data_IF_406117430353
#
_entry.id   IF_406117430353
#
_cell.length_a   1.000
_cell.length_b   1.000
_cell.length_c   1.000
_cell.angle_alpha   90.00
_cell.angle_beta   90.00
_cell.angle_gamma   90.00
#
_symmetry.space_group_name_H-M   'P 1'
#
loop_
_entity.id
_entity.type
_entity.pdbx_description
1 polymer ?
#
# COMPACT_ATOMS: atom_id res chain seq x y z
N UNK A 1 10.34 -10.78 7.33
CA UNK A 1 11.22 -10.92 5.95
C UNK A 1 12.76 -10.93 6.59
N UNK A 2 13.57 -10.60 5.84
CA UNK A 2 14.67 -10.62 5.75
C UNK A 2 15.53 -10.40 7.59
N UNK A 3 14.79 -9.94 8.28
CA UNK A 3 14.80 -9.42 9.57
C UNK A 3 15.08 -10.61 10.34
N UNK A 4 13.78 -11.50 9.78
CA UNK A 4 13.40 -12.65 10.96
C UNK A 4 14.44 -13.92 9.97
N UNK A 5 15.01 -13.96 8.68
CA UNK A 5 15.64 -15.09 8.10
C UNK A 5 16.98 -14.34 8.85
N UNK A 6 17.68 -13.00 9.49
CA UNK A 6 18.87 -13.19 10.32
C UNK A 6 18.84 -13.35 11.42
N UNK A 7 17.32 -13.12 12.31
CA UNK A 7 17.24 -13.76 13.72
C UNK A 7 17.76 -15.43 13.84
N UNK A 8 16.79 -15.95 12.44
CA UNK A 8 16.91 -17.77 12.89
C UNK A 8 18.60 -18.03 12.45
N UNK A 9 19.18 -17.13 11.49
CA UNK A 9 21.05 -17.53 11.54
C UNK A 9 21.76 -17.48 12.89
N UNK A 10 21.12 -16.43 13.96
CA UNK A 10 21.80 -16.54 15.33
C UNK A 10 21.61 -17.82 16.07
N UNK A 11 20.63 -18.57 16.16
CA UNK A 11 20.37 -19.80 16.64
C UNK A 11 21.21 -20.63 16.65
N UNK A 12 21.54 -21.50 18.01
CA UNK A 12 22.25 -22.50 18.02
C UNK A 12 22.88 -23.35 17.12
N UNK A 13 21.31 -23.36 15.98
CA UNK A 13 21.51 -24.60 14.72
C UNK A 13 21.01 -24.01 13.53
N UNK A 14 20.90 -22.62 13.82
CA UNK A 14 20.66 -21.40 12.68
C UNK A 14 22.01 -21.66 11.65
N UNK A 15 21.60 -21.35 10.51
CA UNK A 15 22.57 -21.47 9.09
C UNK A 15 23.24 -20.35 9.69
N UNK A 16 24.44 -19.68 10.32
CA UNK A 16 25.14 -18.91 10.25
C UNK A 16 26.08 -18.73 9.09
N UNK A 17 26.23 -19.45 8.24
CA UNK A 17 26.66 -19.12 6.68
C UNK A 17 26.40 -18.19 6.02
N UNK A 18 24.61 -18.12 6.10
CA UNK A 18 23.81 -17.15 4.79
C UNK A 18 23.81 -15.41 5.64
N UNK A 19 24.36 -15.92 6.37
CA UNK A 19 24.56 -14.19 7.71
C UNK A 19 24.55 -13.42 6.91
N UNK A 20 26.06 -13.05 6.07
CA UNK A 20 27.03 -11.77 5.25
C UNK A 20 26.01 -11.64 4.38
N UNK A 21 25.37 -12.62 3.65
CA UNK A 21 24.77 -12.63 2.36
C UNK A 21 22.92 -11.65 2.66
N UNK A 22 22.67 -12.51 3.65
CA UNK A 22 21.38 -11.55 3.97
C UNK A 22 21.82 -10.13 5.05
N UNK A 23 22.35 -10.08 5.33
CA UNK A 23 22.93 -8.41 5.77
C UNK A 23 23.07 -7.80 4.38
N UNK A 24 23.81 -8.11 3.68
CA UNK A 24 24.12 -7.71 1.80
C UNK A 24 23.27 -7.24 1.25
N UNK A 25 21.82 -8.16 1.10
CA UNK A 25 20.83 -8.12 1.00
C UNK A 25 19.50 -7.27 1.29
N UNK A 26 19.75 -6.79 2.60
CA UNK A 26 18.90 -6.04 3.84
C UNK A 26 19.56 -4.86 3.13
N UNK A 27 20.71 -4.66 2.94
CA UNK A 27 21.63 -3.07 2.94
C UNK A 27 20.71 -2.75 1.39
N UNK A 28 20.84 -3.90 0.59
CA UNK A 28 20.18 -3.10 -0.96
C UNK A 28 18.18 -3.21 -0.44
N UNK A 29 17.71 -3.38 0.39
CA UNK A 29 16.59 -3.50 0.34
C UNK A 29 16.56 -1.96 0.84
N UNK A 30 17.04 -1.99 2.31
CA UNK A 30 17.04 -0.37 2.92
C UNK A 30 17.66 0.76 1.38
N UNK A 31 18.23 0.52 0.99
CA UNK A 31 19.08 1.66 0.08
C UNK A 31 17.92 1.84 -0.82
N UNK A 32 16.88 0.69 -1.53
CA UNK A 32 16.00 0.89 -2.20
C UNK A 32 14.88 2.13 -1.36
N UNK A 33 14.61 1.61 -0.13
CA UNK A 33 13.44 2.22 0.49
C UNK A 33 14.43 3.92 0.62
N UNK A 34 15.24 4.38 0.84
CA UNK A 34 15.59 5.50 1.18
C UNK A 34 15.76 6.50 -0.32
N UNK A 35 15.42 5.48 -1.30
CA UNK A 35 15.61 6.49 -2.72
C UNK A 35 14.03 7.74 -2.23
N UNK A 36 14.24 9.07 -2.87
CA UNK A 36 13.30 10.07 -2.75
C UNK A 36 12.98 10.55 -3.91
N UNK A 37 12.90 9.71 -4.63
CA UNK A 37 12.21 10.24 -5.82
C UNK A 37 12.01 8.68 -6.77
N UNK A 38 11.69 9.06 -7.59
CA UNK A 38 11.43 7.52 -8.86
C UNK A 38 11.87 7.23 -9.07
N UNK A 39 12.97 8.64 -10.18
CA UNK A 39 14.02 7.68 -11.00
C UNK A 39 15.25 7.56 -10.20
N UNK A 40 15.51 7.82 -9.04
CA UNK A 40 16.17 7.27 -8.11
C UNK A 40 15.77 5.82 -7.83
N UNK A 41 15.01 5.43 -7.58
CA UNK A 41 13.96 4.11 -6.96
C UNK A 41 14.46 3.51 -8.17
N UNK A 42 14.67 3.53 -9.56
CA UNK A 42 14.53 2.81 -10.52
C UNK A 42 15.86 2.84 -10.66
N UNK A 43 16.76 3.67 -11.08
CA UNK A 43 18.15 3.78 -10.65
C UNK A 43 18.79 2.64 -9.41
N UNK A 44 18.12 2.55 -8.52
CA UNK A 44 18.76 1.68 -6.89
C UNK A 44 18.15 0.13 -7.75
N UNK A 45 17.05 -0.21 -7.77
CA UNK A 45 16.45 -1.17 -7.97
C UNK A 45 17.11 -2.10 -9.35
N UNK A 46 17.33 -1.42 -10.29
CA UNK A 46 18.36 -2.03 -11.50
C UNK A 46 19.72 -2.86 -11.54
N UNK A 47 20.09 -1.90 -10.25
CA UNK A 47 21.30 -2.01 -9.48
C UNK A 47 21.54 -3.35 -8.78
N UNK A 48 20.43 -3.82 -8.32
CA UNK A 48 20.25 -5.10 -6.89
C UNK A 48 21.18 -5.58 -7.75
N UNK A 49 21.82 -6.73 -6.62
CA UNK A 49 22.48 -8.12 -7.17
C UNK A 49 22.23 -8.68 -6.10
N UNK A 50 21.78 -10.02 -6.33
CA UNK A 50 21.50 -11.31 -5.20
C UNK A 50 22.84 -11.94 -5.33
N UNK A 51 23.28 -11.68 -4.23
CA UNK A 51 24.63 -12.76 -3.92
C UNK A 51 24.34 -13.55 -3.66
N UNK A 52 24.82 -15.34 -3.99
CA UNK A 52 24.56 -16.67 -3.85
C UNK A 52 24.96 -17.08 -2.84
N UNK A 53 23.74 -17.56 -1.78
CA UNK A 53 23.85 -17.90 -0.70
C UNK A 53 24.97 -19.03 -0.57
N UNK A 54 25.63 -19.02 0.61
CA UNK A 54 27.28 -20.37 1.34
C UNK A 54 26.26 -21.83 0.28
N UNK A 55 27.43 -22.27 0.10
CA UNK A 55 26.58 -23.61 0.33
C UNK A 55 27.05 -24.21 1.75
N UNK A 56 25.91 -24.86 2.83
CA UNK A 56 26.10 -25.52 4.00
C UNK A 56 26.60 -26.89 3.45
N UNK A 57 27.85 -26.81 4.79
CA UNK A 57 28.34 -28.22 4.47
C UNK A 57 28.63 -28.51 6.03
N UNK A 58 27.62 -27.71 7.38
CA UNK A 58 28.19 -28.17 8.35
C UNK A 58 26.81 -28.85 9.10
N UNK A 59 26.58 -30.25 9.33
CA UNK A 59 26.03 -31.35 9.79
C UNK A 59 25.64 -31.12 11.08
N UNK A 60 25.74 -29.87 11.69
CA UNK A 60 25.25 -29.07 13.06
C UNK A 60 24.24 -28.36 12.48
N UNK A 61 24.00 -27.86 11.60
CA UNK A 61 22.95 -26.81 10.82
C UNK A 61 21.66 -27.34 10.30
N UNK A 62 20.23 -27.17 11.22
CA UNK A 62 19.23 -27.71 10.82
C UNK A 62 18.97 -27.31 9.25
N UNK A 63 18.45 -28.42 8.81
CA UNK A 63 17.88 -28.43 7.35
C UNK A 63 16.65 -27.60 7.47
N UNK A 64 16.07 -27.71 8.07
CA UNK A 64 14.54 -26.83 8.64
C UNK A 64 14.96 -25.22 8.61
N UNK A 65 15.84 -25.10 9.32
CA UNK A 65 16.20 -24.29 9.52
C UNK A 65 16.93 -22.90 8.05
N UNK A 66 17.50 -23.99 7.83
CA UNK A 66 18.31 -23.59 6.19
C UNK A 66 17.09 -23.08 5.07
N UNK A 67 16.09 -23.76 5.31
CA UNK A 67 15.17 -24.20 4.41
C UNK A 67 14.08 -22.59 4.39
N UNK A 68 14.33 -22.69 5.63
CA UNK A 68 12.94 -21.15 6.18
C UNK A 68 13.45 -19.86 5.71
N UNK A 69 15.19 -19.70 5.83
CA UNK A 69 15.99 -18.41 5.74
C UNK A 69 15.93 -18.58 3.94
N UNK A 70 16.40 -19.66 3.35
CA UNK A 70 16.03 -19.65 1.57
C UNK A 70 14.93 -19.40 1.47
N UNK A 71 13.79 -19.51 1.85
CA UNK A 71 12.17 -19.30 1.65
C UNK A 71 11.70 -17.83 1.62
N UNK A 72 12.17 -17.32 2.85
CA UNK A 72 12.43 -15.73 3.33
C UNK A 72 13.19 -15.17 1.96
N UNK A 73 14.12 -15.25 1.72
CA UNK A 73 15.07 -14.41 0.62
C UNK A 73 14.54 -14.94 -0.70
N UNK A 74 14.22 -16.17 -0.96
CA UNK A 74 13.09 -16.20 -2.38
C UNK A 74 11.83 -14.93 -2.21
N UNK A 75 11.08 -15.11 -1.68
CA UNK A 75 10.05 -14.48 -1.28
C UNK A 75 9.78 -12.75 -1.40
N UNK A 76 11.33 -12.28 -0.79
CA UNK A 76 11.70 -10.86 -0.83
C UNK A 76 12.24 -10.40 -2.65
N UNK A 77 13.48 -11.38 -2.72
CA UNK A 77 13.52 -11.59 -4.40
C UNK A 77 12.61 -11.57 -5.54
N UNK A 78 11.44 -12.28 -5.15
CA UNK A 78 10.13 -12.42 -5.76
C UNK A 78 9.85 -11.13 -5.77
N UNK A 79 8.92 -10.52 -4.40
CA UNK A 79 8.52 -9.58 -4.14
C UNK A 79 9.10 -7.97 -4.74
N UNK A 80 10.60 -8.12 -4.99
CA UNK A 80 11.32 -6.99 -6.08
C UNK A 80 11.19 -7.22 -7.38
N UNK A 81 10.85 -8.72 -7.44
CA UNK A 81 11.14 -8.62 -8.92
C UNK A 81 9.40 -8.12 -9.53
N UNK A 82 9.09 -8.52 -8.50
CA UNK A 82 7.54 -7.76 -9.18
C UNK A 82 7.20 -6.82 -9.05
N UNK A 83 7.68 -6.10 -8.42
CA UNK A 83 7.61 -4.60 -8.09
C UNK A 83 8.53 -3.68 -9.61
N UNK A 84 9.77 -4.73 -9.71
CA UNK A 84 9.76 -4.54 -11.42
C UNK A 84 9.53 -4.23 -12.38
N UNK A 85 8.57 -5.39 -12.94
CA UNK A 85 7.95 -5.62 -13.51
C UNK A 85 6.44 -4.92 -13.75
N UNK A 86 5.70 -4.66 -12.83
CA UNK A 86 4.79 -3.70 -12.33
C UNK A 86 4.86 -1.94 -12.37
N UNK A 87 6.18 -1.71 -12.36
CA UNK A 87 6.38 -0.64 -11.96
C UNK A 87 7.68 0.43 -12.78
N UNK A 88 8.73 -0.68 -12.75
CA UNK A 88 9.76 -0.01 -13.50
C UNK A 88 10.04 -1.39 -14.81
N UNK A 89 8.81 -1.27 -15.82
CA UNK A 89 8.89 -1.88 -16.91
C UNK A 89 9.46 -1.56 -17.96
N UNK A 90 9.88 -0.06 -17.79
CA UNK A 90 10.23 0.71 -18.80
C UNK A 90 11.63 2.03 -18.71
N UNK A 91 12.35 2.14 -19.31
CA UNK A 91 12.98 3.61 -18.74
C UNK A 91 12.10 4.70 -18.46
N UNK A 92 12.61 5.27 -16.94
CA UNK A 92 11.75 6.13 -16.15
C UNK A 92 11.29 7.88 -17.39
N UNK A 93 12.21 7.46 -18.15
CA UNK A 93 11.97 9.20 -19.01
C UNK A 93 10.62 8.46 -20.18
N UNK A 94 10.55 7.56 -20.70
CA UNK A 94 9.22 6.73 -21.82
C UNK A 94 8.16 6.62 -21.00
N UNK A 95 8.14 6.20 -19.60
CA UNK A 95 7.12 6.05 -18.49
C UNK A 95 6.40 7.04 -18.17
N UNK A 96 7.15 8.83 -18.42
CA UNK A 96 7.05 9.69 -17.82
C UNK A 96 6.10 10.30 -19.59
N UNK A 97 6.87 9.93 -20.62
CA UNK A 97 6.21 10.76 -22.08
C UNK A 97 4.95 9.85 -21.75
N UNK A 98 4.89 8.57 -21.72
CA UNK A 98 3.31 7.97 -21.82
C UNK A 98 2.53 8.55 -21.08
N UNK A 99 2.77 9.05 -19.54
CA UNK A 99 1.83 9.71 -18.70
C UNK A 99 1.67 10.88 -19.16
N UNK A 100 2.67 11.59 -19.94
CA UNK A 100 2.09 12.91 -20.53
C UNK A 100 0.94 12.84 -21.76
N UNK A 101 1.25 11.89 -22.62
CA UNK A 101 0.26 11.43 -23.28
C UNK A 101 -1.16 11.24 -23.28
N UNK A 102 -1.54 10.43 -22.22
CA UNK A 102 -2.62 10.22 -21.38
C UNK A 102 -3.01 11.10 -21.03
N UNK A 103 -2.21 12.03 -20.70
CA UNK A 103 -2.76 13.38 -19.65
C UNK A 103 -4.28 14.14 -20.25
N UNK A 104 -4.12 14.14 -21.24
CA UNK A 104 -5.27 15.03 -22.32
C UNK A 104 -6.86 14.17 -22.32
N UNK A 105 -6.48 12.70 -22.09
CA UNK A 105 -7.68 11.88 -22.10
C UNK A 105 -8.19 11.93 -20.74
N UNK A 106 -7.30 11.38 -19.65
CA UNK A 106 -7.69 11.44 -18.67
C UNK A 106 -8.58 12.99 -17.87
N UNK A 107 -7.57 13.99 -18.59
CA UNK A 107 -8.53 15.51 -18.09
C UNK A 107 -9.85 15.15 -18.34
N UNK A 108 -9.94 14.61 -19.55
CA UNK A 108 -11.16 15.20 -20.71
C UNK A 108 -12.04 13.82 -19.37
N UNK A 109 -11.69 12.50 -19.22
CA UNK A 109 -12.24 12.43 -18.39
C UNK A 109 -12.83 12.29 -16.95
N UNK A 110 -12.16 12.95 -16.42
CA UNK A 110 -12.48 13.67 -14.83
C UNK A 110 -13.50 14.52 -15.28
N UNK A 111 -13.36 15.77 -16.28
CA UNK A 111 -14.48 16.39 -16.54
C UNK A 111 -15.68 15.99 -17.34
N UNK A 112 -15.88 14.77 -17.61
CA UNK A 112 -16.98 14.34 -18.23
C UNK A 112 -17.51 13.63 -16.25
N UNK A 113 -16.99 13.13 -15.72
CA UNK A 113 -17.40 12.62 -14.36
C UNK A 113 -17.59 13.41 -13.75
N UNK A 114 -17.32 14.89 -13.39
CA UNK A 114 -17.61 16.12 -12.50
C UNK A 114 -19.21 16.22 -13.25
N UNK A 115 -18.82 16.81 -14.65
CA UNK A 115 -20.04 17.16 -15.28
C UNK A 115 -21.21 16.35 -14.78
N UNK A 116 -20.97 14.85 -15.32
CA UNK A 116 -22.25 14.01 -15.15
C UNK A 116 -22.64 14.48 -13.82
N UNK A 117 -21.41 14.15 -12.58
CA UNK A 117 -21.88 14.32 -11.20
C UNK A 117 -23.26 15.65 -10.93
N UNK A 118 -22.46 16.69 -11.04
CA UNK A 118 -23.19 17.63 -10.98
C UNK A 118 -24.56 17.96 -11.72
N UNK A 119 -24.79 17.42 -12.97
CA UNK A 119 -26.43 16.84 -13.69
C UNK A 119 -26.97 16.21 -13.03
N UNK A 120 -26.41 14.98 -12.19
CA UNK A 120 -26.94 14.14 -11.46
C UNK A 120 -27.83 14.74 -10.26
N UNK A 121 -27.16 15.48 -9.64
CA UNK A 121 -27.27 16.25 -8.81
C UNK A 121 -28.56 17.07 -8.58
N UNK A 122 -28.07 18.11 -9.69
CA UNK A 122 -29.76 18.85 -10.20
C UNK A 122 -30.57 18.29 -10.49
N UNK A 123 -30.48 16.82 -11.25
CA UNK A 123 -31.90 16.36 -11.59
C UNK A 123 -32.44 16.18 -10.39
N UNK A 124 -31.81 15.42 -9.35
CA UNK A 124 -32.19 14.81 -8.30
C UNK A 124 -32.95 15.67 -7.46
N UNK A 125 -32.15 16.83 -7.50
CA UNK A 125 -32.77 18.45 -6.49
C UNK A 125 -34.37 18.88 -7.24
N UNK A 126 -33.83 18.96 -8.31
CA UNK A 126 -35.29 19.46 -9.24
C UNK A 126 -36.42 18.05 -9.25
N UNK A 127 -36.16 17.14 -8.94
CA UNK A 127 -37.25 16.13 -8.43
C UNK A 127 -37.83 15.95 -6.94
N UNK A 128 -36.55 16.42 -6.12
CA UNK A 128 -36.66 16.35 -4.66
C UNK A 128 -36.93 14.91 -4.51
N UNK A 129 -35.36 14.12 -4.84
CA UNK A 129 -35.39 13.29 -4.42
C UNK A 129 -33.73 12.71 -4.35
N UNK A 130 -33.77 12.22 -3.58
CA UNK A 130 -32.33 11.62 -3.08
C UNK A 130 -32.36 9.58 -2.74
N UNK A 131 -31.35 9.29 -3.04
CA UNK A 131 -30.59 7.86 -3.27
C UNK A 131 -29.90 7.68 -1.90
N UNK A 132 -29.61 6.41 -1.63
CA UNK A 132 -29.10 5.96 -0.56
C UNK A 132 -27.22 6.75 -0.41
N UNK A 133 -26.58 6.72 -1.18
CA UNK A 133 -25.85 7.40 -1.17
C UNK A 133 -25.29 9.13 -0.91
N UNK A 134 -26.93 9.57 -0.98
CA UNK A 134 -26.63 11.14 -1.25
C UNK A 134 -27.39 10.91 0.40
N UNK A 135 -27.99 10.25 1.77
CA UNK A 135 -28.63 10.05 2.55
C UNK A 135 -26.81 9.74 3.51
N UNK A 136 -26.13 8.72 3.20
CA UNK A 136 -24.82 8.49 3.98
C UNK A 136 -23.89 10.18 4.06
N UNK A 137 -23.81 10.50 2.89
CA UNK A 137 -23.37 11.59 2.45
C UNK A 137 -24.01 13.31 3.26
N UNK A 138 -25.05 13.33 3.44
CA UNK A 138 -25.96 14.20 4.08
C UNK A 138 -25.76 13.88 5.45
N UNK A 139 -25.49 12.75 5.59
CA UNK A 139 -25.74 12.51 7.25
C UNK A 139 -24.08 12.57 7.70
N UNK A 140 -23.00 12.39 6.97
CA UNK A 140 -21.47 12.69 7.84
C UNK A 140 -21.82 14.03 7.37
N UNK A 141 -21.80 14.74 6.10
CA UNK A 141 -22.19 16.58 6.59
C UNK A 141 -22.37 17.06 7.68
N UNK A 142 -23.69 16.40 8.24
CA UNK A 142 -24.03 17.00 9.19
C UNK A 142 -23.95 16.66 10.55
N UNK A 143 -22.93 15.46 10.53
CA UNK A 143 -22.01 14.84 12.05
C UNK A 143 -21.51 15.01 12.30
N UNK A 144 -20.42 16.00 10.72
CA UNK A 144 -18.63 16.06 11.13
C UNK A 144 -18.48 17.51 10.66
N UNK A 145 -17.34 17.71 11.02
CA UNK A 145 -16.78 19.03 10.81
C UNK A 145 -15.30 19.32 10.09
N UNK A 146 -14.44 19.74 9.56
CA UNK A 146 -13.25 19.68 9.20
C UNK A 146 -12.84 20.58 9.80
N UNK A 147 -11.87 20.54 10.68
CA UNK A 147 -10.61 21.30 11.85
C UNK A 147 -9.21 20.27 11.44
N UNK A 148 -8.59 21.47 10.94
CA UNK A 148 -6.97 21.43 10.96
C UNK A 148 -6.28 19.90 9.88
N UNK A 149 -7.84 19.68 8.70
CA UNK A 149 -7.53 18.85 7.84
C UNK A 149 -7.90 17.02 8.95
N UNK A 150 -8.73 17.30 9.65
CA UNK A 150 -9.07 16.28 10.66
C UNK A 150 -10.81 16.51 10.38
N UNK A 151 -11.35 15.27 10.15
CA UNK A 151 -12.70 14.60 10.61
C UNK A 151 -12.80 14.91 12.42
N UNK A 152 -13.88 15.95 12.32
CA UNK A 152 -14.22 16.32 14.08
C UNK A 152 -15.80 16.25 14.37
N UNK A 153 -16.21 15.89 15.27
CA UNK A 153 -17.77 15.89 15.79
C UNK A 153 -18.33 17.13 15.68
N UNK A 154 -19.32 17.08 14.40
CA UNK A 154 -20.16 18.34 14.72
C UNK A 154 -20.95 18.89 15.80
N UNK A 155 -21.93 19.92 16.01
CA UNK A 155 -22.68 20.28 17.31
C UNK A 155 -23.91 19.15 17.33
N UNK A 156 -24.24 19.02 16.10
CA UNK A 156 -25.15 18.08 16.00
C UNK A 156 -24.43 16.46 16.51
N UNK A 157 -23.63 15.73 15.90
CA UNK A 157 -22.95 14.91 16.43
C UNK A 157 -22.75 14.86 17.76
N UNK A 158 -22.27 15.85 18.89
CA UNK A 158 -22.42 16.16 19.83
C UNK A 158 -23.53 15.66 20.76
N UNK A 159 -24.55 16.26 19.99
CA UNK A 159 -25.97 16.14 21.06
C UNK A 159 -26.18 14.98 20.71
N UNK A 160 -26.26 13.80 19.49
CA UNK A 160 -26.49 12.49 19.88
C UNK A 160 -25.80 11.77 20.34
N UNK A 161 -24.60 12.17 21.00
CA UNK A 161 -23.51 11.84 21.64
C UNK A 161 -23.87 11.15 23.22
N UNK A 162 -24.93 12.45 23.58
CA UNK A 162 -24.93 12.95 25.08
C UNK A 162 -26.65 12.33 25.13
N UNK A 163 -26.80 12.07 23.81
CA UNK A 163 -28.71 11.49 23.85
C UNK A 163 -28.87 9.90 23.86
N UNK A 164 -27.45 9.20 23.46
CA UNK A 164 -27.69 7.73 23.24
C UNK A 164 -26.63 7.20 24.69
N UNK A 165 -26.97 6.51 24.99
CA UNK A 165 -26.22 5.76 25.93
C UNK A 165 -25.30 4.52 25.07
N UNK A 166 -25.97 3.75 23.88
CA UNK A 166 -24.99 2.92 23.14
C UNK A 166 -25.44 2.81 21.54
N UNK A 167 -24.98 2.55 20.82
CA UNK A 167 -25.16 2.59 19.42
C UNK A 167 -25.10 1.13 18.80
N UNK A 168 -26.12 0.24 18.60
CA UNK A 168 -25.80 -1.18 17.89
C UNK A 168 -26.54 -1.02 16.70
N UNK A 169 -25.35 -1.77 15.62
CA UNK A 169 -25.18 -2.14 14.26
C UNK A 169 -25.90 -3.62 14.10
N UNK A 170 -27.44 -3.29 13.07
CA UNK A 170 -27.93 -4.98 13.27
C UNK A 170 -27.21 -4.89 11.47
N UNK A 171 -27.36 -6.52 11.00
CA UNK A 171 -26.46 -6.26 9.21
C UNK A 171 -25.17 -6.09 9.71
N UNK A 172 -24.24 -5.79 9.81
CA UNK A 172 -22.86 -5.47 10.16
C UNK A 172 -21.95 -5.45 8.95
N UNK A 173 -22.45 -7.22 8.11
CA UNK A 173 -21.62 -7.31 7.08
C UNK A 173 -21.83 -6.07 5.92
N UNK A 174 -23.58 -5.84 5.69
CA UNK A 174 -23.97 -4.99 4.55
C UNK A 174 -23.20 -3.75 5.11
N UNK A 175 -22.50 -2.82 5.76
CA UNK A 175 -21.96 -1.99 6.25
C UNK A 175 -21.15 -1.94 5.08
N UNK A 176 -20.93 -0.57 4.59
CA UNK A 176 -19.55 -0.77 3.44
C UNK A 176 -18.73 0.30 4.55
N UNK A 177 -18.13 -0.54 4.87
CA UNK A 177 -16.63 -0.15 5.57
C UNK A 177 -15.77 0.19 4.83
#
# INVERSE_FOLDING_TARGET
>A
TIVSGLQVCDCEDGPYMYRETLEADLQNIEKINSAEDFLEMSNLISKVKWARLATNRDKSVSEELAAYVKGVREEVKKTVASVVEQYFFDAPEELYQDMLSAKSNMEVLVQLVNDFADTFAEKKTGKNMIDFGDMEQFALRILTLEEGGKLVPSKAAKEYQERFAEVMIDEYQDSNL
#
